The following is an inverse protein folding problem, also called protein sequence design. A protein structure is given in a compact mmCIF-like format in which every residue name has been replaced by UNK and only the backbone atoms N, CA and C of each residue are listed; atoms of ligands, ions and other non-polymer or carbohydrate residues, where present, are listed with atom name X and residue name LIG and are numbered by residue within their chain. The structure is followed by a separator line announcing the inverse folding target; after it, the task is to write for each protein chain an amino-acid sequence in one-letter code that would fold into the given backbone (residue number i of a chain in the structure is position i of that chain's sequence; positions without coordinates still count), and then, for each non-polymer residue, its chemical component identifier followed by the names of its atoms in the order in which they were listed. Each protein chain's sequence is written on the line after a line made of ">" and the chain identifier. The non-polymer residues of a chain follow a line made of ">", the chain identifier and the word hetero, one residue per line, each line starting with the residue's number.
data_IF_216556794168
#
_entry.id   IF_216556794168
#
_cell.length_a   1.000
_cell.length_b   1.000
_cell.length_c   1.000
_cell.angle_alpha   90.00
_cell.angle_beta   90.00
_cell.angle_gamma   90.00
#
_symmetry.space_group_name_H-M   'P 1'
#
loop_
_entity.id
_entity.type
_entity.pdbx_description
1 polymer ?
#
# COMPACT_ATOMS: atom_id res chain seq x y z
N UNK A 1 1.07 -19.65 9.54
CA UNK A 1 1.25 -18.33 9.17
C UNK A 1 2.01 -17.78 7.95
N UNK A 2 2.11 -17.31 7.36
CA UNK A 2 3.45 -16.36 6.31
C UNK A 2 4.35 -16.40 7.77
N UNK A 3 6.04 -16.69 7.08
CA UNK A 3 6.81 -16.45 8.08
C UNK A 3 7.04 -15.18 8.48
N UNK A 4 6.74 -14.16 7.49
CA UNK A 4 6.42 -11.94 7.63
C UNK A 4 6.00 -11.63 8.98
N UNK A 5 5.06 -12.85 9.51
CA UNK A 5 3.79 -12.48 10.77
C UNK A 5 4.34 -13.26 11.84
N UNK A 6 5.56 -13.83 12.04
CA UNK A 6 6.28 -14.46 13.13
C UNK A 6 6.84 -13.63 14.29
N UNK A 7 6.19 -13.58 15.35
CA UNK A 7 5.85 -13.07 16.19
C UNK A 7 5.27 -11.55 16.49
N UNK A 8 4.60 -11.56 15.34
CA UNK A 8 3.58 -10.39 15.52
C UNK A 8 2.28 -10.17 16.70
N UNK A 9 2.13 -8.80 17.15
CA UNK A 9 1.08 -8.69 18.41
C UNK A 9 -0.08 -9.96 17.86
N UNK A 10 -0.82 -10.17 18.90
CA UNK A 10 -2.28 -10.63 18.47
C UNK A 10 -3.46 -9.50 18.38
N UNK A 11 -4.13 -9.74 17.63
CA UNK A 11 -5.05 -8.31 17.47
C UNK A 11 -4.75 -7.41 16.12
N UNK A 12 -5.41 -6.65 16.20
CA UNK A 12 -5.22 -5.58 15.38
C UNK A 12 -3.72 -4.64 15.34
N UNK A 13 -2.90 -4.45 14.80
CA UNK A 13 -1.68 -3.50 14.97
C UNK A 13 -1.10 -3.53 13.30
N UNK A 14 -0.32 -2.20 13.03
CA UNK A 14 0.18 -1.28 11.75
C UNK A 14 1.03 -2.49 10.78
N UNK A 15 0.91 -3.10 9.53
CA UNK A 15 1.36 -3.95 8.86
C UNK A 15 2.70 -3.35 9.13
N UNK A 16 3.12 -1.74 9.06
CA UNK A 16 4.64 -1.19 8.96
C UNK A 16 5.27 -1.64 9.95
N UNK A 17 5.12 -2.69 10.80
CA UNK A 17 5.86 -3.39 12.00
C UNK A 17 6.70 -4.44 10.94
N UNK A 18 5.76 -5.14 10.08
CA UNK A 18 6.44 -6.19 9.30
C UNK A 18 7.69 -5.97 8.21
N UNK A 19 6.59 -4.79 7.53
CA UNK A 19 7.65 -3.79 6.52
C UNK A 19 9.04 -3.26 6.52
N UNK A 20 9.06 -2.61 8.07
CA UNK A 20 10.15 -2.31 8.84
C UNK A 20 11.34 -3.63 8.96
N UNK A 21 10.39 -4.58 10.13
CA UNK A 21 11.44 -5.67 9.96
C UNK A 21 11.70 -6.25 8.69
N UNK A 22 10.99 -6.57 7.60
CA UNK A 22 11.74 -6.91 6.49
C UNK A 22 12.97 -6.07 5.77
N UNK A 23 12.46 -5.02 5.48
CA UNK A 23 13.25 -3.62 5.73
C UNK A 23 14.81 -3.99 6.01
N UNK A 24 14.97 -4.19 7.62
CA UNK A 24 16.14 -4.27 8.48
C UNK A 24 16.87 -5.83 7.72
N UNK A 25 15.90 -6.94 8.03
CA UNK A 25 16.41 -8.08 7.22
C UNK A 25 17.04 -7.66 5.68
N UNK A 26 16.85 -6.98 5.01
CA UNK A 26 17.29 -6.41 3.46
C UNK A 26 16.61 -7.52 2.74
N UNK A 27 15.05 -7.70 2.96
CA UNK A 27 14.11 -8.57 1.90
C UNK A 27 13.13 -7.63 2.05
N UNK A 28 12.65 -6.66 2.11
CA UNK A 28 11.61 -5.65 1.70
C UNK A 28 12.28 -4.86 -0.06
N UNK A 29 11.31 -5.67 -0.97
CA UNK A 29 11.48 -5.32 -2.32
C UNK A 29 10.93 -4.71 -2.56
N UNK A 30 10.05 -3.44 -3.82
CA UNK A 30 9.59 -2.86 -4.31
C UNK A 30 10.24 -2.77 -5.93
N UNK A 31 8.73 -2.27 -6.38
CA UNK A 31 8.55 -2.14 -7.77
C UNK A 31 8.42 -0.65 -8.12
N UNK A 32 8.76 0.74 -9.28
CA UNK A 32 8.29 1.79 -9.17
C UNK A 32 6.92 1.55 -9.82
N UNK A 33 6.09 2.48 -9.36
CA UNK A 33 4.88 2.59 -10.00
C UNK A 33 4.80 3.40 -11.45
N UNK A 34 4.64 2.91 -12.29
CA UNK A 34 5.04 3.89 -13.57
C UNK A 34 3.24 3.98 -13.63
N UNK A 35 2.78 5.63 -13.38
CA UNK A 35 1.13 5.76 -13.26
C UNK A 35 0.71 6.56 -12.58
N UNK A 36 -0.59 6.68 -12.84
CA UNK A 36 -1.23 7.30 -11.46
C UNK A 36 -1.69 6.42 -10.26
N UNK A 37 -0.90 7.57 -8.99
CA UNK A 37 -1.39 6.99 -7.56
C UNK A 37 -2.58 7.97 -7.35
N UNK A 38 -3.74 7.20 -6.43
CA UNK A 38 -4.64 8.51 -5.84
C UNK A 38 -4.84 7.96 -4.39
N UNK A 39 -4.49 8.80 -3.12
CA UNK A 39 -5.33 8.33 -1.72
C UNK A 39 -6.83 8.52 -2.15
N UNK A 40 -8.14 8.07 -2.29
CA UNK A 40 -9.62 8.45 -1.88
C UNK A 40 -10.33 8.18 -0.72
N UNK A 41 -9.27 9.26 0.43
CA UNK A 41 -10.08 8.77 1.67
C UNK A 41 -10.76 9.91 2.20
N UNK A 42 -11.72 10.72 1.18
CA UNK A 42 -12.58 11.73 1.55
C UNK A 42 -13.53 11.20 0.54
N UNK A 43 -15.04 12.02 0.61
CA UNK A 43 -16.25 11.52 -0.78
C UNK A 43 -15.67 12.93 -1.46
N UNK A 44 -14.72 13.91 -1.35
CA UNK A 44 -14.73 14.68 -2.45
C UNK A 44 -13.60 14.13 -3.76
N UNK A 45 -12.56 13.40 -2.96
CA UNK A 45 -11.82 12.81 -4.01
C UNK A 45 -12.24 11.88 -5.06
N UNK A 46 -13.28 11.05 -4.64
CA UNK A 46 -14.05 10.08 -5.52
C UNK A 46 -14.45 10.74 -7.20
N UNK A 47 -14.59 12.21 -7.19
CA UNK A 47 -14.74 12.89 -8.53
C UNK A 47 -13.32 12.89 -9.43
N UNK A 48 -12.27 13.50 -8.35
CA UNK A 48 -10.86 13.21 -8.78
C UNK A 48 -10.38 12.06 -9.32
N UNK A 49 -10.42 10.66 -8.68
CA UNK A 49 -10.10 9.50 -9.22
C UNK A 49 -10.93 9.01 -10.47
N UNK A 50 -12.10 9.57 -10.54
CA UNK A 50 -13.01 9.06 -11.94
C UNK A 50 -12.84 9.78 -13.14
N UNK A 51 -12.36 10.57 -12.31
CA UNK A 51 -12.09 11.25 -14.00
C UNK A 51 -10.29 10.99 -14.21
N UNK A 52 -9.55 10.61 -13.43
CA UNK A 52 -8.31 9.76 -13.55
C UNK A 52 -8.59 8.85 -14.62
N UNK A 53 -9.68 7.97 -14.17
CA UNK A 53 -9.79 6.54 -14.64
C UNK A 53 -10.48 6.75 -15.96
N UNK A 54 -11.26 7.88 -16.25
CA UNK A 54 -11.53 8.56 -17.68
C UNK A 54 -10.30 8.48 -18.82
N UNK A 55 -9.57 9.24 -17.99
CA UNK A 55 -8.29 9.71 -18.73
C UNK A 55 -7.20 8.58 -19.07
N UNK A 56 -7.12 7.70 -18.45
CA UNK A 56 -6.75 6.44 -18.83
C UNK A 56 -7.07 5.66 -19.83
N UNK A 57 -8.26 5.98 -20.41
CA UNK A 57 -8.65 4.91 -21.40
C UNK A 57 -8.90 5.65 -23.07
N UNK A 58 -8.31 6.74 -22.54
CA UNK A 58 -8.10 7.68 -24.16
C UNK A 58 -6.57 7.61 -24.39
#
# INVERSE_FOLDING_TARGET
>A
APRLFDGTPDGAFSLNLVFDRAAEAGRLFGLRLDGIWMHVGTPDAIADAELAIRRSSD
#
